data_IF_768505306873
#
_entry.id   IF_768505306873
#
_cell.length_a   1.000
_cell.length_b   1.000
_cell.length_c   1.000
_cell.angle_alpha   90.00
_cell.angle_beta   90.00
_cell.angle_gamma   90.00
#
_symmetry.space_group_name_H-M   'P 1'
#
loop_
_entity.id
_entity.type
_entity.pdbx_description
1 polymer ?
#
# COMPACT_ATOMS: atom_id res chain seq x y z
N UNK A 1 10.92 -13.92 -4.88
CA UNK A 1 10.67 -12.69 -5.78
C UNK A 1 9.31 -13.24 -5.88
N UNK A 2 8.61 -12.41 -6.01
CA UNK A 2 6.85 -12.74 -6.17
C UNK A 2 6.84 -12.64 -7.48
N UNK A 3 5.73 -13.52 -7.71
CA UNK A 3 5.22 -13.60 -9.08
C UNK A 3 4.79 -12.15 -10.48
N UNK A 4 5.68 -11.89 -11.44
CA UNK A 4 5.14 -11.12 -11.89
C UNK A 4 3.82 -10.51 -11.99
N UNK A 5 3.28 -9.44 -12.24
CA UNK A 5 1.86 -9.12 -12.60
C UNK A 5 1.75 -9.00 -14.28
N UNK A 6 0.96 -9.99 -14.73
CA UNK A 6 0.51 -10.31 -16.09
C UNK A 6 -0.62 -9.23 -15.97
N UNK A 7 -1.07 -9.05 -17.52
CA UNK A 7 -1.79 -7.91 -17.90
C UNK A 7 -2.46 -8.84 -19.43
N UNK A 8 -3.30 -9.50 -19.49
CA UNK A 8 -4.14 -9.55 -20.89
C UNK A 8 -5.39 -8.61 -21.08
N UNK A 9 -4.87 -7.88 -22.39
CA UNK A 9 -6.05 -6.85 -22.63
C UNK A 9 -7.04 -7.49 -23.67
N UNK A 10 -7.95 -7.16 -23.38
CA UNK A 10 -9.45 -7.96 -24.26
C UNK A 10 -10.34 -6.71 -24.63
N UNK A 11 -11.36 -6.72 -25.99
CA UNK A 11 -12.12 -5.83 -26.28
C UNK A 11 -13.25 -5.94 -25.21
N UNK A 12 -14.04 -5.19 -24.59
CA UNK A 12 -14.95 -5.00 -23.96
C UNK A 12 -16.39 -5.06 -24.51
N UNK A 13 -16.43 -5.15 -25.51
CA UNK A 13 -17.92 -5.31 -26.22
C UNK A 13 -18.54 -4.08 -26.48
N UNK A 14 -17.50 -3.06 -26.31
CA UNK A 14 -18.21 -1.60 -26.62
C UNK A 14 -17.35 -1.23 -27.15
N UNK A 15 -17.60 -0.36 -28.28
CA UNK A 15 -16.62 0.43 -29.03
C UNK A 15 -15.85 2.03 -28.28
N UNK A 16 -14.82 1.96 -28.26
CA UNK A 16 -14.17 2.90 -26.91
C UNK A 16 -13.81 2.53 -25.52
N UNK A 17 -14.63 0.94 -25.48
CA UNK A 17 -13.92 0.82 -24.19
C UNK A 17 -12.85 -0.66 -24.15
N UNK A 18 -11.69 -0.36 -23.21
CA UNK A 18 -11.27 -1.42 -23.33
C UNK A 18 -11.12 -2.09 -21.69
N UNK A 19 -10.60 -3.71 -22.31
CA UNK A 19 -11.11 -4.25 -20.54
C UNK A 19 -9.43 -4.62 -20.25
N UNK A 20 -8.98 -4.91 -18.87
CA UNK A 20 -8.17 -5.49 -18.91
C UNK A 20 -8.04 -6.73 -17.46
N UNK A 21 -7.42 -7.83 -17.71
CA UNK A 21 -7.38 -8.44 -16.93
C UNK A 21 -6.20 -8.70 -16.50
N UNK A 22 -5.98 -9.05 -14.85
CA UNK A 22 -4.76 -9.03 -14.31
C UNK A 22 -4.63 -10.94 -13.77
N UNK A 23 -3.81 -10.96 -13.26
CA UNK A 23 -3.54 -12.58 -12.16
C UNK A 23 -3.32 -11.61 -10.53
N UNK A 24 -3.53 -10.45 -10.91
CA UNK A 24 -3.80 -9.89 -8.82
C UNK A 24 -5.54 -9.54 -8.87
N UNK A 25 -6.04 -9.57 -7.92
CA UNK A 25 -7.42 -9.06 -7.21
C UNK A 25 -6.58 -7.04 -6.90
N UNK A 26 -7.34 -6.54 -7.37
CA UNK A 26 -7.66 -5.16 -7.11
C UNK A 26 -8.48 -4.52 -5.86
N UNK A 27 -9.40 -5.04 -6.09
CA UNK A 27 -10.52 -4.70 -5.13
C UNK A 27 -11.31 -5.73 -4.69
N UNK A 28 -12.08 -6.04 -3.49
CA UNK A 28 -12.88 -7.02 -3.00
C UNK A 28 -13.70 -6.80 -3.68
N UNK A 29 -15.15 -7.27 -2.76
CA UNK A 29 -16.84 -7.59 -3.60
C UNK A 29 -16.84 -6.44 -4.06
N UNK A 30 -16.19 -4.92 -3.70
CA UNK A 30 -17.32 -3.80 -4.26
C UNK A 30 -16.33 -3.64 -5.71
N UNK A 31 -17.77 -2.71 -6.44
CA UNK A 31 -17.46 -2.21 -7.97
C UNK A 31 -17.16 -0.61 -7.39
N UNK A 32 -15.59 -0.62 -8.05
CA UNK A 32 -15.14 1.14 -7.98
C UNK A 32 -15.15 1.69 -9.08
N UNK A 33 -16.01 2.82 -9.38
CA UNK A 33 -16.22 3.59 -10.37
C UNK A 33 -15.80 4.98 -10.50
N UNK A 34 -14.46 5.75 -11.16
CA UNK A 34 -14.48 6.68 -11.38
C UNK A 34 -14.70 7.20 -12.47
N UNK A 35 -14.70 8.48 -12.53
CA UNK A 35 -15.13 9.69 -13.69
C UNK A 35 -14.30 10.33 -13.69
N UNK A 36 -13.58 10.89 -12.61
CA UNK A 36 -12.22 11.48 -12.71
C UNK A 36 -11.11 11.08 -12.03
N UNK A 37 -10.20 11.75 -11.88
CA UNK A 37 -8.70 11.67 -10.92
C UNK A 37 -9.30 12.20 -9.12
N UNK A 38 -10.04 13.04 -9.44
CA UNK A 38 -10.25 14.07 -7.94
C UNK A 38 -11.40 13.10 -7.40
N UNK A 39 -11.89 12.01 -7.94
CA UNK A 39 -12.74 11.12 -7.04
C UNK A 39 -11.83 10.16 -6.34
N UNK A 40 -11.17 9.71 -7.27
CA UNK A 40 -9.76 8.61 -6.36
C UNK A 40 -9.28 9.36 -5.38
N UNK A 41 -9.60 9.03 -4.33
CA UNK A 41 -9.11 9.65 -3.40
C UNK A 41 -8.50 8.47 -1.98
N UNK A 42 -7.17 8.51 -1.51
CA UNK A 42 -6.28 7.40 -0.64
C UNK A 42 -5.99 6.61 -0.78
N UNK A 43 -5.18 6.00 -0.30
CA UNK A 43 -3.99 5.08 -0.85
C UNK A 43 -4.73 3.13 -1.31
N UNK A 44 -5.55 3.47 -1.41
CA UNK A 44 -6.35 2.09 -1.83
C UNK A 44 -5.68 1.78 -3.42
N UNK A 45 -5.32 0.76 -3.66
CA UNK A 45 -4.83 0.06 -5.39
C UNK A 45 -5.69 1.09 -6.10
N UNK A 46 -6.82 0.83 -6.52
CA UNK A 46 -7.91 1.24 -7.39
C UNK A 46 -8.11 2.53 -7.54
N UNK A 47 -7.83 3.33 -6.38
CA UNK A 47 -7.91 4.79 -6.61
C UNK A 47 -6.63 4.98 -7.22
N UNK A 48 -5.53 4.68 -6.73
CA UNK A 48 -4.24 5.06 -6.98
C UNK A 48 -4.32 4.70 -8.91
N UNK A 49 -4.42 3.65 -9.34
CA UNK A 49 -4.53 3.25 -10.65
C UNK A 49 -5.35 3.73 -11.22
N UNK A 50 -6.63 4.76 -10.91
CA UNK A 50 -7.19 5.41 -11.62
C UNK A 50 -7.08 6.91 -12.36
N UNK A 51 -6.19 7.28 -11.14
CA UNK A 51 -5.31 8.09 -11.13
C UNK A 51 -4.64 8.43 -12.16
N UNK A 52 -3.32 7.07 -12.28
CA UNK A 52 -2.88 7.01 -13.52
C UNK A 52 -3.44 6.92 -14.60
N UNK A 53 -4.20 6.30 -14.48
CA UNK A 53 -4.69 6.23 -16.17
C UNK A 53 -5.87 7.39 -16.39
N UNK A 54 -6.17 8.40 -15.77
CA UNK A 54 -6.28 9.61 -15.79
C UNK A 54 -5.22 10.36 -16.26
N UNK A 55 -4.10 10.37 -15.55
CA UNK A 55 -3.29 11.23 -16.11
C UNK A 55 -2.57 11.11 -17.44
N UNK A 56 -3.20 9.49 -18.08
CA UNK A 56 -2.42 9.74 -19.75
C UNK A 56 -3.47 10.05 -20.43
N UNK A 57 -4.23 11.06 -19.80
CA UNK A 57 -4.86 12.09 -20.69
C UNK A 57 -6.08 11.35 -21.94
N UNK A 58 -6.27 9.81 -22.05
CA UNK A 58 -6.55 9.20 -23.03
C UNK A 58 -7.69 8.55 -22.29
N UNK A 59 -8.07 8.51 -21.12
CA UNK A 59 -9.26 7.77 -20.17
C UNK A 59 -9.89 8.84 -20.01
N UNK A 60 -11.52 8.39 -19.86
CA UNK A 60 -12.48 9.44 -19.57
C UNK A 60 -13.28 8.63 -18.59
N UNK A 61 -13.28 7.37 -18.35
CA UNK A 61 -13.66 6.02 -17.45
C UNK A 61 -12.88 5.52 -17.00
N UNK A 62 -13.71 5.22 -15.10
CA UNK A 62 -12.29 3.75 -14.53
C UNK A 62 -13.57 2.97 -13.88
N UNK A 63 -13.58 1.39 -14.33
CA UNK A 63 -14.30 0.45 -13.59
C UNK A 63 -13.60 -0.61 -13.60
N UNK A 64 -13.24 -0.80 -12.04
CA UNK A 64 -12.66 -1.55 -11.24
C UNK A 64 -13.33 -2.91 -10.49
N UNK A 65 -13.09 -4.04 -10.70
CA UNK A 65 -13.71 -5.07 -9.83
C UNK A 65 -12.91 -6.25 -10.14
N UNK A 66 -13.20 -6.82 -8.72
CA UNK A 66 -11.98 -7.95 -8.44
C UNK A 66 -10.86 -7.62 -9.23
N UNK A 67 -10.31 -8.64 -10.02
CA UNK A 67 -8.70 -8.41 -11.34
C UNK A 67 -9.30 -7.84 -12.48
N UNK A 68 -10.30 -7.24 -12.73
CA UNK A 68 -10.73 -6.61 -14.11
C UNK A 68 -10.47 -5.03 -13.95
N UNK A 69 -9.94 -4.58 -14.65
CA UNK A 69 -9.83 -2.87 -14.89
C UNK A 69 -10.87 -2.81 -16.32
N UNK A 70 -12.29 -1.85 -16.62
CA UNK A 70 -12.61 -1.64 -17.83
C UNK A 70 -12.27 -0.20 -17.67
N UNK A 71 -11.88 0.59 -19.03
CA UNK A 71 -11.27 1.70 -19.34
C UNK A 71 -12.54 1.88 -20.41
N UNK A 72 -13.06 3.39 -20.20
CA UNK A 72 -13.74 4.33 -21.24
C UNK A 72 -12.58 4.90 -21.59
N UNK A 73 -12.13 5.64 -23.10
CA UNK A 73 -11.08 5.89 -23.94
C UNK A 73 -11.97 7.22 -24.47
N UNK A 74 -11.54 8.51 -24.36
CA UNK A 74 -11.64 9.09 -25.13
C UNK A 74 -11.69 8.73 -26.39
N UNK A 75 -12.64 9.33 -27.12
CA UNK A 75 -13.33 9.56 -28.87
C UNK A 75 -12.11 9.52 -29.22
N UNK A 76 -11.81 8.70 -30.55
CA UNK A 76 -10.24 8.54 -31.27
C UNK A 76 -8.91 8.31 -30.80
N UNK A 77 -9.39 8.53 -29.57
CA UNK A 77 -7.75 7.70 -28.63
C UNK A 77 -7.05 6.18 -28.85
N UNK A 78 -5.97 5.88 -28.98
CA UNK A 78 -5.77 4.88 -29.07
C UNK A 78 -5.20 4.24 -27.67
N UNK A 79 -5.05 3.07 -27.47
CA UNK A 79 -4.79 2.15 -26.50
C UNK A 79 -3.63 2.59 -25.52
N UNK A 80 -2.57 2.77 -26.09
CA UNK A 80 -0.85 2.51 -26.05
C UNK A 80 -0.40 1.76 -24.56
N UNK A 81 -0.13 3.31 -23.55
CA UNK A 81 0.60 3.34 -22.69
C UNK A 81 -0.28 2.48 -21.58
N UNK A 82 -1.45 2.26 -21.85
CA UNK A 82 -1.91 1.57 -20.52
C UNK A 82 -2.10 0.52 -20.15
N UNK A 83 -2.04 -0.38 -20.60
CA UNK A 83 -1.75 -1.76 -20.49
C UNK A 83 -0.29 -1.65 -19.26
N UNK A 84 0.85 -1.20 -20.17
CA UNK A 84 2.00 -0.63 -19.28
C UNK A 84 1.87 -0.09 -17.28
N UNK A 85 0.70 0.78 -17.57
CA UNK A 85 0.44 1.43 -16.42
C UNK A 85 -0.55 0.69 -15.31
N UNK A 86 -0.99 -0.57 -15.76
CA UNK A 86 -1.61 -1.15 -15.23
C UNK A 86 -0.74 -2.02 -14.43
N UNK A 87 0.19 -2.78 -15.09
CA UNK A 87 1.18 -3.68 -15.08
C UNK A 87 2.33 -3.01 -13.66
N UNK A 88 2.51 -1.77 -13.78
CA UNK A 88 3.51 -1.21 -13.25
C UNK A 88 2.75 -0.45 -11.82
N UNK A 89 1.43 -0.32 -11.62
CA UNK A 89 1.11 -0.68 -10.44
C UNK A 89 1.67 -1.60 -8.81
N UNK A 90 2.25 -2.97 -9.35
CA UNK A 90 2.74 -3.53 -8.55
C UNK A 90 3.92 -3.30 -8.14
N UNK A 91 4.87 -2.66 -9.41
CA UNK A 91 6.19 -2.41 -9.64
C UNK A 91 6.48 -1.14 -8.44
N UNK A 92 7.37 -1.41 -7.69
CA UNK A 92 7.76 -0.76 -6.85
C UNK A 92 9.42 -0.27 -7.37
N UNK A 93 10.19 -0.97 -8.05
CA UNK A 93 11.86 -0.39 -8.44
C UNK A 93 11.50 -0.92 -9.96
N UNK A 94 11.26 0.70 -10.37
CA UNK A 94 11.58 0.46 -12.16
C UNK A 94 12.67 1.11 -12.21
N UNK A 95 13.63 0.97 -13.48
CA UNK A 95 13.90 1.64 -13.69
C UNK A 95 14.40 2.91 -14.13
N UNK A 96 15.75 4.04 -13.58
CA UNK A 96 15.66 5.18 -13.31
C UNK A 96 15.01 5.78 -12.06
N UNK A 97 14.65 5.04 -10.98
CA UNK A 97 13.83 4.81 -9.41
C UNK A 97 15.49 4.84 -8.64
N UNK A 98 15.37 6.30 -8.08
CA UNK A 98 16.23 6.08 -6.63
C UNK A 98 15.93 5.60 -5.49
N UNK A 99 16.62 5.14 -4.79
CA UNK A 99 15.90 4.35 -3.71
C UNK A 99 16.28 5.64 -2.14
N UNK A 100 14.99 5.60 -1.53
CA UNK A 100 14.99 6.71 -0.88
C UNK A 100 16.36 6.69 0.32
N UNK A 101 16.50 7.62 1.12
CA UNK A 101 17.50 7.88 2.14
C UNK A 101 17.34 7.22 3.02
N UNK A 102 18.49 6.82 3.96
CA UNK A 102 18.10 6.19 4.97
C UNK A 102 17.30 6.75 6.11
N UNK A 103 17.97 8.10 5.87
CA UNK A 103 17.62 9.31 6.78
C UNK A 103 15.74 9.73 6.52
N UNK A 104 15.52 9.70 4.83
CA UNK A 104 14.29 9.85 4.60
C UNK A 104 13.35 8.26 4.91
N UNK A 105 13.84 7.13 5.38
CA UNK A 105 13.27 6.16 5.50
C UNK A 105 12.82 6.39 7.19
N UNK A 106 14.10 6.64 7.76
CA UNK A 106 14.00 6.92 9.57
C UNK A 106 12.74 7.91 9.45
N UNK A 107 12.79 9.08 8.78
CA UNK A 107 11.95 10.71 9.16
C UNK A 107 10.18 10.07 8.88
N UNK A 108 9.75 8.85 8.17
CA UNK A 108 8.92 8.28 8.00
C UNK A 108 8.07 7.15 9.41
N UNK A 109 9.23 6.66 10.25
CA UNK A 109 8.81 5.91 11.67
C UNK A 109 8.54 7.08 12.21
N UNK A 110 6.97 6.91 12.65
CA UNK A 110 6.59 7.68 13.55
C UNK A 110 7.41 7.69 15.48
N UNK A 111 8.20 8.80 16.01
CA UNK A 111 8.26 8.77 17.04
C UNK A 111 7.51 7.35 17.87
N UNK A 112 8.41 6.91 18.17
CA UNK A 112 7.86 5.62 19.53
C UNK A 112 7.69 6.80 20.78
N UNK A 113 6.24 6.55 21.05
CA UNK A 113 5.64 7.02 22.08
C UNK A 113 6.28 6.52 23.79
N UNK A 114 7.92 7.00 24.18
CA UNK A 114 7.70 6.67 25.03
C UNK A 114 7.23 7.19 25.97
N UNK A 115 6.42 6.88 26.86
CA UNK A 115 5.91 7.61 27.94
C UNK A 115 6.74 7.38 29.07
N UNK A 116 7.22 8.88 29.94
CA UNK A 116 7.87 9.02 30.58
C UNK A 116 7.58 8.44 31.96
N UNK A 117 8.09 7.08 32.44
CA UNK A 117 7.93 6.81 33.74
C UNK A 117 8.58 7.44 34.77
N UNK A 118 8.02 8.01 35.31
CA UNK A 118 8.67 8.86 36.86
C UNK A 118 9.48 7.95 37.60
N UNK A 119 10.76 8.64 37.44
CA UNK A 119 11.91 8.07 38.01
C UNK A 119 11.94 8.00 39.73
N UNK A 120 11.06 7.00 40.17
CA UNK A 120 11.18 6.67 41.77
C UNK A 120 12.58 5.88 41.69
N UNK A 121 13.22 6.76 42.56
CA UNK A 121 14.60 6.33 43.21
C UNK A 121 15.05 5.19 43.86
N UNK A 122 13.82 4.44 44.25
CA UNK A 122 13.93 3.34 44.89
C UNK A 122 13.80 1.75 43.78
N UNK A 123 14.08 1.86 42.29
CA UNK A 123 14.07 0.50 41.40
C UNK A 123 15.45 -0.03 41.30
N UNK A 124 15.64 -1.23 42.12
CA UNK A 124 17.12 -1.88 41.39
C UNK A 124 17.45 -1.43 40.00
N UNK A 125 19.00 -1.52 39.74
CA UNK A 125 19.83 -0.98 38.97
C UNK A 125 19.12 -2.32 37.60
N UNK A 126 19.15 -1.82 36.06
CA UNK A 126 18.88 -2.57 35.27
C UNK A 126 20.23 -2.75 34.84
N UNK A 127 20.45 -4.34 34.31
CA UNK A 127 21.39 -4.98 33.78
C UNK A 127 21.89 -4.42 32.23
N UNK A 128 22.96 -4.13 32.13
CA UNK A 128 22.91 -3.85 30.94
C UNK A 128 22.37 -4.39 29.28
N UNK A 129 22.10 -5.73 29.45
CA UNK A 129 20.67 -6.31 28.69
C UNK A 129 19.46 -5.73 28.88
N UNK A 130 19.39 -5.20 29.94
CA UNK A 130 17.68 -5.00 30.36
C UNK A 130 17.35 -3.97 29.91
N UNK A 131 18.66 -2.66 29.95
CA UNK A 131 17.96 -1.56 29.12
C UNK A 131 18.11 -1.21 27.66
N UNK A 132 17.92 -2.45 27.21
CA UNK A 132 18.24 -2.77 25.71
C UNK A 132 16.39 -2.52 25.05
N UNK A 133 15.46 -3.20 26.60
CA UNK A 133 14.10 -3.79 26.35
C UNK A 133 13.54 -2.63 26.52
N UNK A 134 12.12 -2.46 25.70
CA UNK A 134 11.48 -1.42 25.88
C UNK A 134 10.76 -1.90 27.53
N UNK A 135 10.54 -0.77 28.26
CA UNK A 135 10.31 -0.56 29.46
C UNK A 135 8.82 -1.57 29.83
N UNK A 136 8.08 -1.55 28.57
CA UNK A 136 6.31 -2.01 29.16
C UNK A 136 6.67 -3.87 28.44
N UNK A 137 7.56 -4.03 27.82
CA UNK A 137 8.20 -5.61 28.22
C UNK A 137 8.86 -5.77 29.36
N UNK A 138 9.46 -5.49 30.08
CA UNK A 138 9.88 -5.79 31.29
C UNK A 138 9.07 -5.49 32.19
N UNK A 139 7.96 -4.76 32.07
CA UNK A 139 6.78 -4.65 33.48
C UNK A 139 6.16 -6.24 32.86
N UNK A 140 5.71 -6.63 31.84
CA UNK A 140 4.70 -7.40 31.55
C UNK A 140 5.85 -8.77 31.90
N UNK A 141 6.79 -8.92 31.64
CA UNK A 141 7.47 -10.49 31.59
C UNK A 141 7.92 -10.66 33.19
N UNK A 142 7.51 -9.66 34.20
CA UNK A 142 7.98 -9.43 35.40
C UNK A 142 6.56 -9.87 36.47
N UNK A 143 5.30 -9.01 35.20
CA UNK A 143 3.71 -9.54 36.22
C UNK A 143 3.70 -11.04 35.89
N UNK A 144 4.04 -11.25 34.43
CA UNK A 144 3.47 -13.02 34.21
C UNK A 144 4.56 -14.03 35.25
N UNK A 145 6.07 -13.59 35.58
CA UNK A 145 6.76 -14.44 36.04
C UNK A 145 6.16 -14.28 37.96
N UNK A 146 5.66 -12.79 38.14
CA UNK A 146 4.75 -13.41 39.90
C UNK A 146 3.85 -13.60 39.74
N UNK A 147 2.96 -14.03 38.27
CA UNK A 147 1.74 -14.88 38.43
C UNK A 147 2.08 -16.39 38.63
N UNK A 148 2.92 -16.94 37.55
CA UNK A 148 3.59 -18.18 37.48
C UNK A 148 4.67 -18.95 38.96
N UNK A 149 4.62 -18.24 39.41
CA UNK A 149 5.16 -18.37 41.17
C UNK A 149 4.22 -18.03 42.11
N UNK A 150 3.00 -17.81 41.91
CA UNK A 150 1.74 -17.61 42.83
C UNK A 150 1.11 -18.97 42.41
N UNK A 151 1.19 -19.31 41.55
CA UNK A 151 0.25 -20.78 40.93
C UNK A 151 0.94 -22.25 41.41
#
# INVERSE_FOLDING_TARGET
MGQPVDVKQTAAGVAGRIRFELNRTLTGQGHERFTSASQAIGPRPAAELARRLFSSGVVTGVHLFANIVTVDLVPGSRDGDLAQIVTDLHQYWKPGMKPPSVEELMAKVAPAVVEAVSNDSSAPELSAAEKLIPPHLLARSRAARSKALAN
#
